data_IF_879655510174
#
_entry.id   IF_879655510174
#
_cell.length_a   1.000
_cell.length_b   1.000
_cell.length_c   1.000
_cell.angle_alpha   90.00
_cell.angle_beta   90.00
_cell.angle_gamma   90.00
#
_symmetry.space_group_name_H-M   'P 1'
#
loop_
_entity.id
_entity.type
_entity.pdbx_description
1 polymer ?
#
# COMPACT_ATOMS: atom_id res chain seq x y z
N UNK A 1 -2.36 -6.66 2.20
CA UNK A 1 -2.83 -4.87 3.05
C UNK A 1 -3.04 -3.71 1.75
N UNK A 2 -4.00 -3.16 2.40
CA UNK A 2 -4.81 -1.82 1.43
C UNK A 2 -4.82 -0.87 2.11
N UNK A 3 -3.76 0.37 1.16
CA UNK A 3 -3.96 1.71 1.97
C UNK A 3 -5.45 2.75 1.85
N UNK A 4 -5.14 3.12 3.14
CA UNK A 4 -6.42 4.02 3.45
C UNK A 4 -6.12 5.21 3.14
N UNK A 5 -6.94 6.07 1.75
CA UNK A 5 -6.51 7.50 1.31
C UNK A 5 -7.39 7.93 1.28
N UNK A 6 -7.55 9.12 1.34
CA UNK A 6 -8.41 10.67 1.13
C UNK A 6 -8.22 11.75 0.24
N UNK A 7 -8.84 11.35 -0.51
CA UNK A 7 -8.18 12.75 -1.66
C UNK A 7 -9.86 13.15 -2.61
N UNK A 8 -9.94 14.13 -2.21
CA UNK A 8 -10.87 14.92 -3.16
C UNK A 8 -10.67 15.21 -4.50
N UNK A 9 -12.04 13.98 -5.21
CA UNK A 9 -12.55 13.73 -6.79
C UNK A 9 -12.09 15.02 -7.18
N UNK A 10 -11.49 15.02 -8.36
CA UNK A 10 -12.26 16.58 -9.06
C UNK A 10 -12.14 15.74 -10.79
N UNK A 11 -13.27 16.06 -11.14
CA UNK A 11 -13.46 15.72 -12.47
C UNK A 11 -12.66 16.40 -13.54
N UNK A 12 -12.00 15.68 -14.43
CA UNK A 12 -10.55 16.23 -15.26
C UNK A 12 -9.64 16.77 -14.59
N UNK A 13 -9.61 16.98 -12.99
CA UNK A 13 -8.08 17.10 -12.71
C UNK A 13 -6.89 16.74 -13.24
N UNK A 14 -6.25 17.79 -12.80
CA UNK A 14 -4.41 17.44 -13.53
C UNK A 14 -4.03 15.91 -13.15
N UNK A 15 -4.13 15.57 -12.18
CA UNK A 15 -3.30 14.22 -11.58
C UNK A 15 -4.72 12.90 -11.76
N UNK A 16 -4.50 11.78 -12.48
CA UNK A 16 -5.12 10.77 -12.77
C UNK A 16 -4.55 9.74 -11.18
N UNK A 17 -5.48 9.58 -10.55
CA UNK A 17 -5.70 8.75 -9.64
C UNK A 17 -5.55 6.95 -9.99
N UNK A 18 -4.75 6.34 -10.05
CA UNK A 18 -4.28 5.32 -9.93
C UNK A 18 -4.43 4.28 -8.78
N UNK A 19 -5.58 2.99 -8.80
CA UNK A 19 -5.06 2.41 -8.15
C UNK A 19 -3.95 0.72 -8.28
N UNK A 20 -2.87 0.69 -7.92
CA UNK A 20 -1.99 -0.43 -7.95
C UNK A 20 -1.97 -1.37 -7.19
N UNK A 21 -2.26 -2.36 -7.77
CA UNK A 21 -2.13 -3.45 -6.90
C UNK A 21 -0.52 -4.68 -6.99
N UNK A 22 -0.09 -4.87 -6.02
CA UNK A 22 1.02 -5.41 -6.22
C UNK A 22 1.41 -7.00 -5.28
N UNK A 23 2.38 -7.71 -6.06
CA UNK A 23 2.26 -8.52 -4.67
C UNK A 23 3.91 -8.94 -5.30
N UNK A 24 4.82 -8.97 -4.46
CA UNK A 24 6.43 -9.51 -3.99
C UNK A 24 7.16 -8.64 -4.75
N UNK A 25 6.42 -7.02 -4.88
CA UNK A 25 7.08 -5.83 -5.02
C UNK A 25 7.22 -4.83 -4.10
N UNK A 26 8.11 -4.22 -3.65
CA UNK A 26 8.89 -2.93 -3.26
C UNK A 26 7.49 -1.63 -4.09
N UNK A 27 7.43 -0.44 -3.35
CA UNK A 27 7.00 0.80 -4.09
C UNK A 27 7.74 0.98 -5.16
N UNK A 28 9.04 1.13 -4.50
CA UNK A 28 10.29 1.28 -5.87
C UNK A 28 9.82 0.55 -7.27
N UNK A 29 9.97 -0.45 -6.85
CA UNK A 29 10.07 -1.73 -8.25
C UNK A 29 8.99 -1.50 -8.84
N UNK A 30 7.66 -1.55 -7.97
CA UNK A 30 6.62 -0.97 -8.97
C UNK A 30 6.51 0.12 -9.71
N UNK A 31 6.88 0.98 -9.49
CA UNK A 31 7.41 2.82 -9.76
C UNK A 31 8.46 2.51 -11.21
N UNK A 32 9.09 1.68 -10.82
CA UNK A 32 10.34 1.51 -12.19
C UNK A 32 9.51 0.68 -13.52
N UNK A 33 8.74 -0.12 -13.26
CA UNK A 33 7.99 -1.04 -13.98
C UNK A 33 6.49 -0.33 -14.38
N UNK A 34 6.01 1.01 -13.97
CA UNK A 34 5.37 2.17 -14.76
C UNK A 34 6.27 2.76 -15.13
N UNK A 35 7.45 3.07 -15.30
CA UNK A 35 8.61 3.76 -15.61
C UNK A 35 8.75 3.31 -17.01
N UNK A 36 9.13 2.58 -17.08
CA UNK A 36 9.49 1.45 -18.42
C UNK A 36 8.41 0.97 -18.98
N UNK A 37 7.39 0.29 -18.68
CA UNK A 37 6.03 -0.66 -19.10
C UNK A 37 5.93 0.38 -19.66
N UNK A 38 5.15 1.22 -18.85
CA UNK A 38 4.53 2.71 -19.83
C UNK A 38 4.65 4.14 -19.71
N UNK A 39 5.74 3.84 -20.04
CA UNK A 39 6.74 4.84 -20.36
C UNK A 39 6.33 6.11 -19.81
N UNK A 40 6.34 6.38 -18.45
CA UNK A 40 5.61 7.42 -17.57
C UNK A 40 7.12 7.91 -16.64
N UNK A 41 6.76 9.25 -17.15
CA UNK A 41 7.98 10.52 -16.21
C UNK A 41 8.08 9.65 -15.12
N UNK A 42 8.78 9.42 -14.41
CA UNK A 42 9.75 9.07 -12.76
C UNK A 42 8.74 10.45 -11.93
N UNK A 43 9.06 11.91 -12.33
CA UNK A 43 8.86 12.85 -12.15
C UNK A 43 7.47 13.49 -11.47
N UNK A 44 6.53 12.39 -12.95
CA UNK A 44 5.21 12.48 -12.94
C UNK A 44 4.13 11.66 -11.58
N UNK A 45 5.44 11.23 -11.24
CA UNK A 45 4.54 10.06 -10.79
C UNK A 45 4.47 10.37 -8.85
N UNK A 46 3.18 10.91 -7.95
CA UNK A 46 3.82 10.94 -6.69
C UNK A 46 3.01 9.63 -6.03
N UNK A 47 3.05 9.19 -4.53
CA UNK A 47 2.30 8.48 -3.89
C UNK A 47 2.37 8.70 -2.24
N UNK A 48 1.28 8.08 -1.55
CA UNK A 48 1.24 8.57 -0.30
C UNK A 48 2.52 8.19 0.76
N UNK A 49 2.64 6.71 0.43
CA UNK A 49 3.92 5.84 1.04
C UNK A 49 4.34 4.85 0.29
N UNK A 50 5.53 4.38 1.66
CA UNK A 50 6.08 3.17 0.84
C UNK A 50 5.36 2.16 1.47
N UNK A 51 4.88 0.68 0.44
CA UNK A 51 4.54 -0.43 0.61
C UNK A 51 5.59 -1.84 1.31
N UNK A 52 5.23 -2.46 1.34
CA UNK A 52 6.49 -3.63 1.81
C UNK A 52 6.16 -4.94 0.45
N UNK A 53 7.59 -5.09 0.50
CA UNK A 53 7.70 -6.21 -0.73
C UNK A 53 6.83 -7.39 -0.47
N UNK A 54 7.46 -7.80 1.06
CA UNK A 54 6.69 -9.38 1.00
C UNK A 54 5.10 -9.38 1.31
N UNK A 55 4.31 -8.62 0.33
CA UNK A 55 2.96 -8.29 0.64
C UNK A 55 2.00 -8.69 -0.32
N UNK A 56 1.05 -8.74 -0.21
CA UNK A 56 0.17 -8.32 -1.82
C UNK A 56 -0.65 -7.22 -1.07
N UNK A 57 -0.43 -5.54 -1.67
CA UNK A 57 -0.85 -4.68 -1.34
C UNK A 57 -1.85 -3.86 -2.75
N UNK A 58 -2.17 -3.09 -1.92
CA UNK A 58 -3.29 -2.27 -2.83
C UNK A 58 -2.60 -1.05 -2.16
N UNK A 59 -2.75 -0.05 -3.20
CA UNK A 59 -1.65 1.39 -2.88
C UNK A 59 -2.21 2.21 -3.97
N UNK A 60 -2.52 3.38 -3.92
CA UNK A 60 -2.52 4.37 -4.36
C UNK A 60 -1.65 5.17 -5.16
N UNK A 61 -1.31 5.95 -6.10
CA UNK A 61 -0.43 6.59 -6.75
C UNK A 61 -1.42 7.74 -7.54
N UNK A 62 -0.74 8.68 -7.46
CA UNK A 62 -1.02 9.84 -9.04
C UNK A 62 -0.05 9.76 -10.28
N UNK A 63 -0.42 9.68 -11.48
CA UNK A 63 -0.26 9.85 -12.35
C UNK A 63 -0.57 11.40 -13.13
N UNK A 64 0.62 12.56 -13.38
CA UNK A 64 -0.12 13.79 -13.95
C UNK A 64 -0.69 13.48 -15.37
N UNK A 65 -1.57 14.43 -15.70
CA UNK A 65 -2.31 14.23 -16.52
C UNK A 65 -2.22 12.84 -17.95
N UNK A 66 -2.04 11.91 -17.41
CA UNK A 66 -1.97 10.24 -17.90
C UNK A 66 -3.11 9.63 -17.43
N UNK A 67 -3.89 9.02 -17.96
CA UNK A 67 -4.02 7.83 -17.53
C UNK A 67 -3.18 6.25 -17.92
N UNK A 68 -3.02 5.42 -17.03
CA UNK A 68 -2.29 4.18 -17.52
C UNK A 68 -3.29 3.11 -16.71
N UNK A 69 -3.40 2.16 -18.09
CA UNK A 69 -3.95 0.75 -17.76
C UNK A 69 -2.64 -0.08 -17.65
N UNK A 70 -2.21 -1.10 -17.13
CA UNK A 70 -0.81 -2.13 -17.14
C UNK A 70 -1.51 -3.26 -16.48
N UNK A 71 -1.68 -4.49 -16.81
CA UNK A 71 -1.88 -5.87 -16.07
C UNK A 71 -0.68 -7.20 -16.24
N UNK A 72 0.22 -7.11 -15.29
CA UNK A 72 1.33 -7.77 -15.09
C UNK A 72 0.73 -8.86 -14.78
N UNK A 73 1.98 -10.29 -14.06
CA UNK A 73 1.71 -11.45 -13.40
C UNK A 73 1.55 -10.65 -11.85
N UNK A 74 2.23 -9.66 -11.51
CA UNK A 74 2.19 -9.21 -10.26
C UNK A 74 2.18 -8.05 -9.88
N UNK A 75 1.59 -6.85 -11.04
CA UNK A 75 1.65 -6.21 -11.17
C UNK A 75 -0.11 -5.70 -11.74
N UNK A 76 -0.72 -4.63 -10.98
CA UNK A 76 -2.19 -3.98 -12.03
C UNK A 76 -2.28 -2.82 -11.95
N UNK A 77 -2.17 -1.99 -12.76
CA UNK A 77 -2.53 -0.19 -12.30
C UNK A 77 -3.80 -0.06 -13.49
N UNK A 78 -4.68 0.39 -12.80
CA UNK A 78 -5.78 1.11 -13.11
C UNK A 78 -6.30 2.26 -12.94
N UNK A 79 -6.94 3.38 -13.29
CA UNK A 79 -7.49 4.32 -13.37
C UNK A 79 -8.45 4.49 -12.23
N UNK A 80 -8.76 5.31 -11.31
CA UNK A 80 -9.50 5.33 -10.23
C UNK A 80 -10.53 6.46 -10.02
N UNK A 81 -10.02 7.32 -10.25
CA UNK A 81 -10.46 9.07 -10.26
C UNK A 81 -9.57 10.12 -10.64
N UNK A 82 -9.87 11.31 -10.45
CA UNK A 82 -8.70 12.51 -10.71
C UNK A 82 -8.79 13.34 -9.36
N UNK A 83 -7.68 14.52 -9.79
CA UNK A 83 -7.47 14.85 -9.04
C UNK A 83 -6.93 16.32 -9.34
N UNK A 84 -7.03 17.70 -8.27
CA UNK A 84 -5.97 18.87 -8.75
C UNK A 84 -4.59 18.64 -8.11
N UNK A 85 -4.17 17.58 -7.42
CA UNK A 85 -3.09 17.98 -6.47
C UNK A 85 -2.69 16.51 -6.31
N UNK A 86 -0.94 16.41 -6.59
CA UNK A 86 -0.65 14.86 -6.02
C UNK A 86 -0.77 14.41 -5.08
N UNK A 87 -0.83 13.24 -4.83
CA UNK A 87 -0.68 12.61 -4.03
C UNK A 87 0.28 12.75 -2.97
N UNK A 88 -0.25 12.66 -1.38
CA UNK A 88 1.14 13.37 -0.27
C UNK A 88 0.95 12.34 0.76
N UNK A 89 1.65 11.48 1.79
CA UNK A 89 1.76 10.91 3.08
C UNK A 89 0.79 11.90 3.79
N UNK A 90 0.55 13.18 3.74
CA UNK A 90 -0.69 13.38 5.06
C UNK A 90 -2.12 13.21 4.13
N UNK A 91 -2.52 12.42 3.04
CA UNK A 91 -3.79 12.04 2.67
C UNK A 91 -3.76 10.46 3.22
N UNK A 92 -2.66 9.79 3.63
CA UNK A 92 -2.79 8.72 4.43
C UNK A 92 -3.88 8.50 5.55
N UNK A 93 -4.41 7.96 5.34
CA UNK A 93 -5.59 7.76 6.90
C UNK A 93 -4.85 6.12 7.70
N UNK A 94 -4.10 5.57 7.02
CA UNK A 94 -4.04 4.56 7.28
C UNK A 94 -3.87 3.34 6.51
N UNK A 95 -3.47 1.90 7.22
CA UNK A 95 -3.54 0.78 6.52
C UNK A 95 -4.85 -0.07 6.81
N UNK A 96 -5.57 -0.81 6.15
CA UNK A 96 -5.91 -2.04 6.11
C UNK A 96 -5.11 -3.29 6.52
N UNK A 97 -5.41 -4.42 7.27
CA UNK A 97 -4.10 -5.21 7.27
C UNK A 97 -5.38 -6.80 7.38
N UNK A 98 -5.12 -7.68 6.14
CA UNK A 98 -5.12 -9.09 6.31
C UNK A 98 -4.16 -9.76 6.78
N UNK A 99 -4.14 -10.63 7.63
CA UNK A 99 -2.73 -11.14 8.61
C UNK A 99 -3.59 -12.96 8.25
N UNK A 100 -2.52 -13.83 7.24
CA UNK A 100 -3.12 -15.31 7.50
C UNK A 100 -1.73 -15.45 8.24
N UNK A 101 -1.90 -16.37 9.77
CA UNK A 101 -1.06 -17.11 10.50
C UNK A 101 -1.64 -18.56 10.13
N UNK A 102 -0.59 -19.05 9.54
CA UNK A 102 -0.48 -20.60 9.48
C UNK A 102 0.28 -21.75 10.13
N UNK A 103 0.43 -22.48 9.88
CA UNK A 103 0.69 -23.73 11.19
C UNK A 103 0.44 -23.79 12.45
N UNK A 104 -1.23 -23.00 12.69
CA UNK A 104 -1.58 -22.60 14.07
C UNK A 104 -1.68 -24.40 14.48
N UNK A 105 -1.51 -24.74 15.47
CA UNK A 105 -1.71 -25.89 16.25
C UNK A 105 -3.55 -25.36 16.56
N UNK A 106 -4.39 -26.63 16.53
CA UNK A 106 -6.01 -26.42 16.82
C UNK A 106 -6.45 -25.84 17.92
N UNK A 107 -5.67 -26.33 19.20
CA UNK A 107 -5.25 -25.52 20.93
C UNK A 107 -5.29 -24.27 20.53
N UNK A 108 -4.00 -23.86 20.07
CA UNK A 108 -3.77 -22.54 19.64
C UNK A 108 -4.77 -21.54 19.25
N UNK A 109 -5.16 -22.05 17.92
CA UNK A 109 -6.23 -21.14 17.01
C UNK A 109 -7.43 -20.93 17.97
N UNK A 110 -8.22 -22.06 19.05
CA UNK A 110 -9.29 -21.80 19.87
C UNK A 110 -8.66 -20.84 21.25
N UNK A 111 -7.40 -20.51 21.44
CA UNK A 111 -7.24 -19.82 22.52
C UNK A 111 -7.09 -18.47 21.62
N UNK A 112 -6.72 -18.11 20.73
CA UNK A 112 -6.88 -16.87 19.84
C UNK A 112 -8.08 -16.21 19.67
N UNK A 113 -8.85 -17.38 19.12
CA UNK A 113 -10.53 -16.72 19.17
C UNK A 113 -11.24 -16.59 20.22
N UNK A 114 -11.15 -17.23 22.00
CA UNK A 114 -11.45 -16.55 22.81
C UNK A 114 -10.82 -15.52 23.49
N UNK A 115 -9.71 -15.07 22.89
CA UNK A 115 -8.71 -13.95 23.35
C UNK A 115 -9.46 -12.57 22.64
N UNK A 116 -9.66 -12.67 21.28
CA UNK A 116 -10.09 -11.81 20.53
C UNK A 116 -11.33 -10.84 21.02
N UNK A 117 -12.05 -11.22 21.37
CA UNK A 117 -12.76 -10.04 22.02
C UNK A 117 -12.05 -8.94 23.09
N UNK A 118 -11.63 -9.97 24.33
CA UNK A 118 -10.80 -8.55 25.18
C UNK A 118 -10.18 -7.67 24.43
N UNK A 119 -9.13 -8.47 23.88
CA UNK A 119 -8.07 -7.66 22.33
C UNK A 119 -9.21 -6.55 22.07
N UNK A 120 -9.77 -6.78 21.34
CA UNK A 120 -10.61 -5.88 20.89
C UNK A 120 -11.38 -4.77 21.84
N UNK A 121 -11.35 -5.21 23.63
CA UNK A 121 -12.13 -3.83 24.00
C UNK A 121 -10.81 -3.55 24.64
N UNK A 122 -9.61 -3.99 25.01
CA UNK A 122 -8.93 -3.71 25.95
C UNK A 122 -7.54 -2.89 25.30
N UNK A 123 -7.49 -3.66 23.96
CA UNK A 123 -6.57 -3.21 22.85
C UNK A 123 -4.93 -4.06 22.98
N UNK A 124 -3.63 -4.09 22.73
CA UNK A 124 -2.86 -4.09 22.77
C UNK A 124 -1.30 -3.41 22.86
N UNK A 125 -0.27 -3.99 24.24
CA UNK A 125 0.52 -3.12 23.92
C UNK A 125 1.31 -2.63 22.41
N UNK A 126 1.34 -2.01 22.32
CA UNK A 126 2.48 -1.25 21.05
C UNK A 126 3.39 -1.36 20.96
N UNK A 127 4.03 -3.03 21.31
CA UNK A 127 5.86 -3.01 21.31
C UNK A 127 6.27 -2.94 19.91
N UNK A 128 7.70 -2.54 19.38
CA UNK A 128 8.18 -2.50 18.39
C UNK A 128 9.41 -3.06 19.09
N UNK A 129 10.20 -3.71 17.27
CA UNK A 129 11.72 -3.92 17.45
C UNK A 129 12.66 -3.23 16.79
N UNK A 130 14.00 -3.04 16.77
CA UNK A 130 14.64 -2.29 16.43
C UNK A 130 14.13 -1.79 14.74
N UNK A 131 13.50 -2.88 13.88
CA UNK A 131 12.99 -2.82 12.32
C UNK A 131 12.33 -1.28 12.30
N UNK A 132 12.20 -0.62 13.68
CA UNK A 132 10.91 0.43 13.16
C UNK A 132 12.32 1.45 13.12
N UNK A 133 13.16 1.18 13.46
CA UNK A 133 14.42 2.31 13.47
C UNK A 133 15.00 2.21 12.07
N UNK A 134 14.61 1.58 11.30
CA UNK A 134 15.32 0.87 10.23
C UNK A 134 16.29 0.16 10.59
N UNK A 135 16.81 -1.06 8.85
CA UNK A 135 17.84 -1.37 8.86
C UNK A 135 19.27 -0.63 9.00
N UNK A 136 19.80 -1.13 10.03
CA UNK A 136 21.22 -0.62 10.48
C UNK A 136 22.52 -1.32 8.91
N UNK A 137 22.75 -0.67 8.57
CA UNK A 137 24.04 -1.19 7.47
C UNK A 137 24.85 -1.54 8.55
N UNK A 138 25.04 -2.66 8.52
CA UNK A 138 26.53 -2.89 9.40
C UNK A 138 27.40 -2.67 7.98
N UNK A 139 28.06 -2.19 8.37
CA UNK A 139 29.36 -1.50 7.17
C UNK A 139 30.01 -3.00 7.33
#
# INVERSE_FOLDING_TARGET
>A
MRELLQWNEVPGGAHVVHLLHKEKLSTPEALAVLVRDANVDRGAIAYAGLKDRQAVTDQYVTIERRAVELKLANLRVQPVGTTDKPLTSRMSTGNAFTVVVRDLAPAKASQLRRSMPSLLKTGFPNYFDDQRFGSVRHG
#
